data_IF_510719963815
#
_entry.id   IF_510719963815
#
_cell.length_a   1.000
_cell.length_b   1.000
_cell.length_c   1.000
_cell.angle_alpha   90.00
_cell.angle_beta   90.00
_cell.angle_gamma   90.00
#
_symmetry.space_group_name_H-M   'P 1'
#
loop_
_entity.id
_entity.type
_entity.pdbx_description
1 polymer ?
#
# COMPACT_ATOMS: atom_id res chain seq x y z
N UNK A 1 12.80 90.71 -12.80
CA UNK A 1 13.26 90.89 -11.12
C UNK A 1 12.37 89.96 -10.48
N UNK A 2 13.42 88.78 -10.86
CA UNK A 2 12.34 87.03 -10.22
C UNK A 2 12.25 87.02 -9.21
N UNK A 3 11.05 86.53 -8.63
CA UNK A 3 10.49 85.51 -7.27
C UNK A 3 11.25 84.34 -7.25
N UNK A 4 12.33 83.96 -6.71
CA UNK A 4 12.83 82.91 -5.97
C UNK A 4 12.00 81.96 -5.76
N UNK A 5 11.67 81.25 -5.67
CA UNK A 5 10.77 80.04 -5.59
C UNK A 5 11.67 79.33 -4.41
N UNK A 6 11.89 78.79 -3.31
CA UNK A 6 12.43 78.86 -1.91
C UNK A 6 11.74 76.86 -2.37
N UNK A 7 13.19 76.40 -2.56
CA UNK A 7 12.82 74.90 -2.22
C UNK A 7 12.42 74.33 -0.74
N UNK A 8 11.28 73.36 -1.02
CA UNK A 8 10.65 73.11 0.14
C UNK A 8 11.44 71.81 0.27
N UNK A 9 12.29 71.98 1.86
CA UNK A 9 13.07 70.85 2.78
C UNK A 9 12.60 69.77 2.12
N UNK A 10 13.16 68.33 2.11
CA UNK A 10 12.51 66.86 1.83
C UNK A 10 12.67 66.94 3.38
N UNK A 11 11.67 66.45 4.20
CA UNK A 11 11.97 66.11 5.42
C UNK A 11 12.22 64.49 5.63
N UNK A 12 13.59 64.59 6.18
CA UNK A 12 13.70 63.47 6.86
C UNK A 12 13.51 62.38 7.34
N UNK A 13 12.94 61.75 6.45
CA UNK A 13 11.96 60.03 6.95
C UNK A 13 11.82 60.45 8.48
N UNK A 14 10.40 60.75 8.99
CA UNK A 14 10.53 60.57 10.81
C UNK A 14 10.67 59.50 11.37
N UNK A 15 11.46 58.94 12.28
CA UNK A 15 11.83 57.81 12.54
C UNK A 15 9.94 56.71 12.95
N UNK A 16 9.03 57.55 13.19
CA UNK A 16 8.07 57.15 13.20
C UNK A 16 7.01 56.15 12.08
N UNK A 17 7.50 57.12 11.02
CA UNK A 17 7.44 56.35 9.28
C UNK A 17 8.40 54.69 9.53
N UNK A 18 9.44 54.83 9.54
CA UNK A 18 10.38 54.19 9.76
C UNK A 18 9.54 53.08 10.39
N UNK A 19 9.42 53.29 12.05
CA UNK A 19 8.77 51.77 12.76
C UNK A 19 7.46 51.54 12.18
N UNK A 20 6.63 52.35 11.68
CA UNK A 20 5.52 52.16 11.35
C UNK A 20 5.69 50.77 10.04
N UNK A 21 6.57 51.49 8.53
CA UNK A 21 6.92 50.56 7.66
C UNK A 21 7.65 49.40 8.10
N UNK A 22 8.67 49.03 9.06
CA UNK A 22 8.92 47.97 9.51
C UNK A 22 7.77 47.60 10.74
N UNK A 23 6.87 47.85 11.35
CA UNK A 23 5.87 46.93 11.62
C UNK A 23 4.48 46.33 11.00
N UNK A 24 4.44 46.88 9.40
CA UNK A 24 3.71 46.94 8.19
C UNK A 24 4.19 45.14 7.34
N UNK A 25 5.79 45.38 7.37
CA UNK A 25 5.91 44.27 6.75
C UNK A 25 6.68 42.95 7.87
N UNK A 26 6.84 43.51 8.65
CA UNK A 26 7.05 42.23 9.96
C UNK A 26 5.74 41.53 10.07
N UNK A 27 4.34 42.35 9.73
CA UNK A 27 2.92 41.61 10.11
C UNK A 27 3.02 40.89 8.33
N UNK A 28 3.38 41.42 7.06
CA UNK A 28 3.14 40.88 5.97
C UNK A 28 4.12 39.92 5.96
N UNK A 29 4.80 39.37 6.26
CA UNK A 29 6.11 38.57 6.52
C UNK A 29 5.20 37.17 7.19
N UNK A 30 4.78 38.00 8.89
CA UNK A 30 3.92 36.62 9.52
C UNK A 30 2.59 36.17 8.77
N UNK A 31 1.99 36.91 8.03
CA UNK A 31 0.90 36.60 7.57
C UNK A 31 1.43 35.23 6.32
N UNK A 32 2.36 35.92 5.60
CA UNK A 32 2.81 34.60 4.52
C UNK A 32 3.37 33.66 5.24
N UNK A 33 4.30 33.71 6.38
CA UNK A 33 4.56 32.44 7.08
C UNK A 33 3.76 31.69 7.21
N UNK A 34 2.55 32.23 8.29
CA UNK A 34 1.07 31.78 8.69
C UNK A 34 0.48 30.69 8.13
N UNK A 35 0.73 31.30 6.56
CA UNK A 35 0.06 30.60 5.66
C UNK A 35 1.23 29.57 4.57
N UNK A 36 2.10 29.59 4.49
CA UNK A 36 3.05 28.72 4.25
C UNK A 36 2.99 27.81 5.19
N UNK A 37 2.86 27.97 6.49
CA UNK A 37 2.77 27.01 7.74
C UNK A 37 1.85 25.95 7.74
N UNK A 38 -0.05 26.73 7.26
CA UNK A 38 -0.95 25.91 7.12
C UNK A 38 -0.91 24.96 6.26
N UNK A 39 -0.84 25.25 4.89
CA UNK A 39 -0.30 24.67 4.11
C UNK A 39 0.60 23.37 4.11
N UNK A 40 1.52 23.13 5.09
CA UNK A 40 2.13 22.26 5.67
C UNK A 40 1.50 21.13 5.91
N UNK A 41 1.08 22.06 6.90
CA UNK A 41 -0.04 21.18 7.63
C UNK A 41 -1.03 20.55 7.53
N UNK A 42 -1.56 21.22 6.15
CA UNK A 42 -2.74 20.19 5.69
C UNK A 42 -2.43 19.01 4.90
N UNK A 43 -0.99 19.79 4.12
CA UNK A 43 -0.61 18.38 3.28
C UNK A 43 0.39 17.52 4.34
N UNK A 44 0.55 17.54 5.04
CA UNK A 44 0.95 16.55 6.55
C UNK A 44 -0.60 15.69 7.03
N UNK A 45 -1.19 16.49 7.03
CA UNK A 45 -2.57 15.93 7.62
C UNK A 45 -3.10 14.81 6.54
N UNK A 46 -3.12 15.69 5.20
CA UNK A 46 -3.19 14.29 3.99
C UNK A 46 -1.86 12.72 4.25
N UNK A 47 -0.82 13.34 4.07
CA UNK A 47 -0.24 12.66 3.63
C UNK A 47 -0.22 11.41 4.76
N UNK A 48 -0.67 12.06 6.22
CA UNK A 48 -0.78 10.89 7.41
C UNK A 48 -2.41 10.31 7.04
N UNK A 49 -3.35 10.85 6.28
CA UNK A 49 -4.00 9.92 6.01
C UNK A 49 -4.14 8.95 4.75
N UNK A 50 -3.48 9.25 4.05
CA UNK A 50 -3.09 8.25 2.77
C UNK A 50 -1.73 7.37 3.49
N UNK A 51 -0.99 7.55 4.54
CA UNK A 51 -0.43 6.19 5.26
C UNK A 51 -0.98 5.72 6.30
N UNK A 52 -2.33 5.90 6.91
CA UNK A 52 -3.18 5.20 7.70
C UNK A 52 -3.88 4.18 6.78
N UNK A 53 -4.18 4.77 5.28
CA UNK A 53 -4.95 3.86 4.73
C UNK A 53 -4.09 2.75 3.77
N UNK A 54 -2.90 3.35 3.15
CA UNK A 54 -1.82 2.17 3.04
C UNK A 54 -1.80 0.93 4.01
N UNK A 55 -1.69 1.44 5.43
CA UNK A 55 -1.22 0.60 6.25
C UNK A 55 -2.38 -0.52 6.17
N UNK A 56 -3.60 -0.13 6.61
CA UNK A 56 -4.70 -0.42 6.62
C UNK A 56 -4.72 -1.97 5.21
N UNK A 57 -4.95 -0.92 4.04
CA UNK A 57 -4.83 -1.96 2.95
C UNK A 57 -3.61 -3.56 3.25
N UNK A 58 -2.77 -3.21 3.40
CA UNK A 58 -1.34 -3.83 3.19
C UNK A 58 -1.74 -5.01 4.14
N UNK A 59 -1.89 -4.14 5.60
CA UNK A 59 -2.75 -5.49 6.63
C UNK A 59 -3.91 -6.44 6.26
N UNK A 60 -4.71 -5.88 5.20
CA UNK A 60 -6.04 -6.75 5.25
C UNK A 60 -5.16 -7.84 3.78
N UNK A 61 -4.24 -7.02 3.14
CA UNK A 61 -3.66 -7.96 2.36
C UNK A 61 -2.97 -9.01 2.42
N UNK A 62 -1.95 -8.72 3.42
CA UNK A 62 -1.39 -9.76 4.39
C UNK A 62 -1.64 -10.75 5.10
N UNK A 63 -3.01 -10.06 5.77
CA UNK A 63 -3.40 -10.86 6.36
C UNK A 63 -4.45 -11.96 5.24
N UNK A 64 -5.22 -12.08 4.30
CA UNK A 64 -5.47 -12.14 3.42
C UNK A 64 -4.66 -13.35 2.79
N UNK A 65 -3.28 -13.05 2.45
CA UNK A 65 -2.38 -14.09 2.41
C UNK A 65 -2.15 -15.09 3.37
N UNK A 66 -1.68 -14.42 4.46
CA UNK A 66 -1.72 -15.46 5.75
C UNK A 66 -2.84 -16.61 5.87
N UNK A 67 -3.96 -16.04 5.52
CA UNK A 67 -4.92 -17.18 5.65
C UNK A 67 -5.18 -17.80 5.00
N UNK A 68 -4.50 -17.35 3.42
CA UNK A 68 -4.91 -18.68 2.61
C UNK A 68 -3.87 -19.43 2.69
N UNK A 69 -2.47 -18.87 2.87
CA UNK A 69 -1.30 -19.81 3.86
C UNK A 69 -1.61 -20.88 4.68
N UNK A 70 -2.52 -20.22 5.74
CA UNK A 70 -3.18 -21.26 6.85
C UNK A 70 -3.69 -22.23 6.36
N UNK A 71 -4.29 -22.08 5.13
CA UNK A 71 -4.90 -23.56 4.63
C UNK A 71 -4.37 -25.21 4.34
N UNK A 72 -3.01 -24.85 4.90
CA UNK A 72 -2.08 -26.24 5.10
C UNK A 72 -2.44 -26.67 5.74
N UNK A 73 -3.77 -27.62 5.90
CA UNK A 73 -3.89 -29.15 6.07
C UNK A 73 -2.48 -29.78 6.95
N UNK A 74 -2.45 -29.43 7.82
CA UNK A 74 -1.32 -30.26 8.96
C UNK A 74 -1.91 -31.52 8.74
N UNK A 75 -1.81 -33.12 9.37
CA UNK A 75 -1.72 -33.78 9.07
C UNK A 75 -1.96 -34.30 10.64
N UNK A 76 -1.82 -33.18 11.74
CA UNK A 76 -2.31 -33.39 12.82
C UNK A 76 -3.77 -32.59 13.02
N UNK A 77 -3.93 -31.51 12.37
CA UNK A 77 -5.03 -31.29 12.21
C UNK A 77 -6.08 -32.01 11.85
N UNK A 78 -6.35 -32.41 10.86
CA UNK A 78 -6.47 -33.43 10.38
C UNK A 78 -7.17 -34.83 11.19
N UNK A 79 -6.14 -34.97 11.66
CA UNK A 79 -6.39 -36.05 12.69
C UNK A 79 -7.22 -35.84 14.01
N UNK A 80 -7.01 -34.63 14.30
CA UNK A 80 -8.01 -33.42 15.87
C UNK A 80 -9.55 -33.50 15.39
N UNK A 81 -9.61 -33.82 13.62
CA UNK A 81 -10.73 -33.37 12.86
C UNK A 81 -11.86 -34.69 12.87
N UNK A 82 -10.79 -35.40 12.45
CA UNK A 82 -11.57 -36.71 12.14
C UNK A 82 -10.92 -37.85 12.44
N UNK A 83 -11.63 -38.75 13.51
CA UNK A 83 -10.79 -39.72 14.28
C UNK A 83 -10.64 -40.65 13.59
N UNK A 84 -10.72 -40.82 12.49
CA UNK A 84 -10.07 -42.29 11.31
C UNK A 84 -10.33 -41.86 9.72
N UNK A 85 -8.96 -42.03 9.33
CA UNK A 85 -8.57 -42.46 8.23
C UNK A 85 -9.82 -41.91 7.25
N UNK A 86 -10.72 -43.09 7.30
CA UNK A 86 -11.67 -43.47 6.37
C UNK A 86 -12.76 -42.97 6.80
N UNK A 87 -13.03 -42.08 7.58
CA UNK A 87 -14.09 -41.19 8.11
C UNK A 87 -13.44 -39.71 7.21
N UNK A 88 -12.58 -39.64 7.20
CA UNK A 88 -11.76 -38.37 6.66
C UNK A 88 -11.85 -38.40 4.71
N UNK A 89 -11.33 -39.87 4.36
CA UNK A 89 -11.75 -39.83 3.56
C UNK A 89 -13.36 -39.84 2.99
N UNK A 90 -14.19 -40.30 3.53
CA UNK A 90 -15.53 -40.55 3.39
C UNK A 90 -15.90 -38.94 2.79
N UNK A 91 -15.43 -38.05 4.21
CA UNK A 91 -16.09 -36.56 4.47
C UNK A 91 -15.47 -35.80 2.68
N UNK A 92 -14.42 -36.03 2.34
CA UNK A 92 -13.71 -35.19 1.31
C UNK A 92 -13.98 -36.07 -0.26
N UNK A 93 -14.43 -37.36 0.13
CA UNK A 93 -14.73 -38.32 -1.56
C UNK A 93 -13.23 -38.12 -1.64
N UNK A 94 -11.97 -38.60 -1.25
CA UNK A 94 -10.37 -39.00 -1.69
C UNK A 94 -10.17 -39.89 -1.77
N UNK A 95 -9.81 -40.41 -2.50
CA UNK A 95 -8.71 -42.21 -2.63
C UNK A 95 -7.41 -41.63 -2.38
N UNK A 96 -7.20 -41.61 -1.09
CA UNK A 96 -5.84 -41.72 -0.35
C UNK A 96 -5.47 -42.82 0.21
N UNK A 97 -4.08 -43.17 0.54
CA UNK A 97 -3.71 -44.10 1.21
C UNK A 97 -2.96 -44.13 2.20
N UNK A 98 -2.62 -42.42 2.62
CA UNK A 98 -2.12 -42.53 3.80
C UNK A 98 -2.47 -41.30 3.98
N UNK A 99 -2.75 -40.33 5.54
CA UNK A 99 -2.62 -38.92 6.20
C UNK A 99 -2.06 -38.51 5.46
N UNK A 100 -0.45 -38.54 5.06
CA UNK A 100 -0.07 -37.18 4.58
C UNK A 100 -0.67 -37.40 3.02
N UNK A 101 -0.55 -38.21 2.47
CA UNK A 101 -1.30 -38.27 1.00
C UNK A 101 -2.53 -37.31 1.32
N UNK A 102 -3.11 -37.67 1.74
CA UNK A 102 -5.07 -36.50 2.20
C UNK A 102 -4.19 -35.23 2.87
N UNK A 103 -3.61 -34.65 3.31
CA UNK A 103 -3.20 -33.33 3.64
C UNK A 103 -2.47 -32.75 2.18
N UNK A 104 -1.52 -33.81 1.46
CA UNK A 104 -0.74 -33.36 0.49
C UNK A 104 -2.19 -32.80 -1.08
N UNK A 105 -3.05 -33.76 -0.47
CA UNK A 105 -4.37 -33.33 -1.97
C UNK A 105 -4.90 -32.24 -1.42
N UNK A 106 -5.20 -32.18 0.23
CA UNK A 106 -5.63 -30.76 0.57
C UNK A 106 -4.88 -29.26 0.28
N UNK A 107 -4.06 -29.80 0.40
CA UNK A 107 -2.80 -28.68 -0.08
C UNK A 107 -2.40 -28.49 -1.50
N UNK A 108 -2.96 -29.12 -1.97
CA UNK A 108 -2.74 -29.28 -3.76
C UNK A 108 -3.44 -28.20 -4.39
N UNK A 109 -2.81 -26.67 -4.70
CA UNK A 109 -4.47 -25.72 -5.23
C UNK A 109 -5.06 -26.68 -6.54
N UNK A 110 -5.36 -27.48 -6.80
CA UNK A 110 -6.17 -28.05 -7.65
C UNK A 110 -7.19 -28.56 -7.12
N UNK A 111 -7.44 -28.83 -5.79
CA UNK A 111 -8.78 -28.91 -4.94
C UNK A 111 -8.96 -27.62 -3.86
N UNK A 112 -8.55 -26.70 -3.80
CA UNK A 112 -9.18 -25.44 -3.54
C UNK A 112 -9.93 -24.86 -3.94
N UNK A 113 -9.43 -24.54 -5.58
CA UNK A 113 -10.45 -24.08 -6.26
C UNK A 113 -11.98 -24.86 -6.82
N UNK A 114 -11.85 -25.99 -6.62
CA UNK A 114 -13.34 -27.08 -6.07
C UNK A 114 -14.39 -26.99 -5.41
N UNK A 115 -13.86 -26.66 -4.19
CA UNK A 115 -14.84 -26.20 -3.25
C UNK A 115 -15.45 -25.72 -2.91
N UNK A 116 -14.76 -24.66 -3.64
CA UNK A 116 -16.06 -22.98 -3.23
C UNK A 116 -17.15 -22.99 -3.81
N UNK A 117 -17.71 -23.96 -4.59
CA UNK A 117 -18.04 -24.06 -5.54
C UNK A 117 -20.05 -25.14 -4.84
N UNK A 118 -19.85 -25.50 -3.54
CA UNK A 118 -21.09 -25.97 -2.42
C UNK A 118 -21.50 -25.44 -1.63
N UNK A 119 -22.61 -24.26 -1.90
CA UNK A 119 -23.82 -24.46 -1.06
C UNK A 119 -24.19 -23.41 -0.35
N UNK A 120 -25.08 -22.08 -1.14
CA UNK A 120 -26.35 -21.86 -0.42
C UNK A 120 -27.14 -20.98 -1.55
N UNK A 121 -28.23 -21.27 -1.85
CA UNK A 121 -28.92 -20.92 -2.98
C UNK A 121 -29.91 -19.42 -2.34
N UNK A 122 -30.52 -19.24 -2.60
CA UNK A 122 -31.91 -17.90 -2.79
C UNK A 122 -30.83 -16.55 -1.73
N UNK A 123 -31.33 -15.39 -1.52
CA UNK A 123 -32.18 -14.62 -2.79
C UNK A 123 -31.72 -13.01 -2.90
N UNK A 124 -31.72 -12.89 -4.05
CA UNK A 124 -31.95 -11.19 -4.85
C UNK A 124 -31.09 -9.63 -3.97
N UNK A 125 -30.92 -9.35 -5.00
CA UNK A 125 -30.38 -8.05 -4.98
C UNK A 125 -29.24 -7.60 -4.66
N UNK A 126 -27.99 -7.37 -5.50
CA UNK A 126 -27.33 -6.13 -6.28
C UNK A 126 -26.09 -6.50 -7.27
N UNK A 127 -26.48 -6.44 -8.11
CA UNK A 127 -25.05 -6.68 -9.51
C UNK A 127 -23.77 -5.97 -8.99
N UNK A 128 -22.85 -6.09 -9.13
CA UNK A 128 -21.39 -6.08 -9.49
C UNK A 128 -20.57 -7.09 -9.70
N UNK A 129 -20.27 -6.66 -10.42
CA UNK A 129 -19.48 -8.04 -11.52
C UNK A 129 -17.55 -8.03 -10.54
N UNK A 130 -17.48 -9.51 -9.98
CA UNK A 130 -16.55 -9.85 -9.73
C UNK A 130 -16.05 -10.46 -11.18
N UNK A 131 -15.34 -9.89 -11.80
CA UNK A 131 -14.26 -10.13 -12.45
C UNK A 131 -13.29 -10.52 -12.02
N UNK A 132 -13.00 -11.94 -12.25
CA UNK A 132 -11.64 -12.61 -11.73
C UNK A 132 -10.50 -12.04 -12.84
N UNK A 133 -9.95 -10.94 -12.39
CA UNK A 133 -8.81 -10.57 -13.55
C UNK A 133 -7.69 -11.69 -13.13
N UNK A 134 -8.20 -12.39 -14.03
CA UNK A 134 -6.40 -12.94 -14.93
C UNK A 134 -5.39 -12.04 -14.46
N UNK A 135 -4.59 -12.68 -13.24
CA UNK A 135 -3.48 -11.91 -13.69
C UNK A 135 -2.74 -11.73 -14.87
N UNK A 136 -2.96 -10.45 -15.45
CA UNK A 136 -2.29 -9.98 -16.91
C UNK A 136 -0.59 -10.32 -16.51
N UNK A 137 -0.04 -10.79 -17.24
CA UNK A 137 1.31 -10.56 -17.02
C UNK A 137 1.56 -9.60 -16.75
N UNK A 138 2.28 -9.27 -16.16
CA UNK A 138 2.52 -7.60 -16.24
C UNK A 138 3.88 -7.37 -16.78
N UNK A 139 3.87 -6.69 -18.27
CA UNK A 139 4.86 -6.44 -18.82
C UNK A 139 5.96 -5.30 -18.27
N UNK A 140 6.85 -5.27 -17.40
CA UNK A 140 7.23 -4.32 -17.39
C UNK A 140 8.29 -4.00 -18.32
N UNK A 141 8.59 -2.91 -19.26
CA UNK A 141 9.59 -2.54 -19.72
C UNK A 141 10.37 -1.60 -18.65
N UNK A 142 11.54 -2.03 -19.29
CA UNK A 142 13.00 -0.97 -18.93
C UNK A 142 13.89 -0.19 -19.84
N UNK A 143 13.88 1.05 -18.87
CA UNK A 143 14.84 2.06 -19.72
C UNK A 143 16.00 1.41 -20.75
N UNK A 144 16.23 2.11 -21.21
CA UNK A 144 17.39 1.25 -22.01
C UNK A 144 19.18 1.04 -21.63
N UNK A 145 19.58 2.02 -20.45
CA UNK A 145 20.22 1.67 -19.45
C UNK A 145 20.22 0.78 -18.86
N UNK A 146 18.86 0.25 -18.20
CA UNK A 146 19.01 -0.56 -17.21
C UNK A 146 18.53 -2.08 -18.06
N UNK A 147 18.15 -2.01 -19.38
CA UNK A 147 18.01 -3.16 -19.74
C UNK A 147 20.08 -3.94 -20.72
N UNK A 148 20.47 -2.53 -20.27
CA UNK A 148 21.96 -3.17 -20.42
C UNK A 148 22.77 -4.07 -19.49
N UNK A 149 22.38 -3.38 -18.43
CA UNK A 149 22.79 -3.77 -17.10
C UNK A 149 22.31 -5.18 -16.67
N UNK A 150 20.81 -5.30 -16.75
CA UNK A 150 19.82 -6.43 -16.91
C UNK A 150 19.44 -6.84 -18.09
N UNK A 151 20.44 -7.88 -18.67
CA UNK A 151 19.90 -8.10 -20.15
C UNK A 151 18.70 -9.24 -20.38
N UNK A 152 18.46 -9.80 -19.31
CA UNK A 152 17.48 -11.23 -19.10
C UNK A 152 16.67 -10.68 -17.95
N UNK A 153 15.25 -11.19 -18.28
CA UNK A 153 14.39 -11.36 -17.38
C UNK A 153 14.28 -12.42 -16.34
N UNK A 154 15.58 -13.47 -15.49
CA UNK A 154 15.61 -13.83 -14.88
C UNK A 154 16.59 -13.13 -13.96
N UNK A 155 17.20 -12.26 -14.90
CA UNK A 155 18.37 -11.88 -14.02
C UNK A 155 17.71 -10.32 -12.84
N UNK A 156 16.56 -10.07 -13.41
CA UNK A 156 16.10 -8.94 -12.79
C UNK A 156 15.22 -9.32 -11.66
N UNK A 157 14.39 -10.66 -12.16
CA UNK A 157 13.29 -11.47 -11.13
C UNK A 157 14.42 -11.94 -10.08
N UNK A 158 15.70 -12.20 -10.31
CA UNK A 158 16.61 -12.35 -8.99
C UNK A 158 16.90 -11.38 -8.16
N UNK A 159 16.81 -10.01 -8.69
CA UNK A 159 17.43 -8.67 -8.19
C UNK A 159 16.66 -8.10 -7.45
N UNK A 160 15.20 -8.61 -7.95
CA UNK A 160 13.64 -8.48 -7.00
C UNK A 160 13.91 -9.02 -5.88
N UNK A 161 14.07 -10.15 -6.00
CA UNK A 161 13.67 -11.78 -4.82
C UNK A 161 14.80 -10.89 -3.86
N UNK A 162 16.05 -11.19 -4.55
CA UNK A 162 17.13 -10.50 -3.47
C UNK A 162 16.74 -9.10 -2.92
N UNK A 163 16.24 -8.23 -3.45
CA UNK A 163 15.82 -7.02 -2.56
C UNK A 163 14.88 -7.49 -1.79
N UNK A 164 13.80 -8.09 -1.99
CA UNK A 164 12.88 -8.35 -0.92
C UNK A 164 13.16 -9.01 0.00
N UNK A 165 14.17 -10.02 -0.40
CA UNK A 165 14.98 -10.76 0.67
C UNK A 165 15.73 -9.79 1.79
N UNK A 166 16.89 -9.14 1.27
CA UNK A 166 17.25 -8.28 2.01
C UNK A 166 16.01 -7.29 2.72
N UNK A 167 15.28 -6.84 2.18
CA UNK A 167 14.45 -5.97 2.92
C UNK A 167 13.91 -6.36 4.01
N UNK A 168 13.29 -7.70 4.04
CA UNK A 168 12.54 -8.62 4.84
C UNK A 168 13.50 -9.18 5.88
N UNK A 169 14.85 -9.80 5.63
CA UNK A 169 15.68 -9.85 6.65
C UNK A 169 16.61 -8.58 7.67
N UNK A 170 16.07 -7.48 7.36
CA UNK A 170 16.45 -6.11 7.98
C UNK A 170 15.43 -5.95 9.06
N UNK A 171 14.09 -6.70 8.56
CA UNK A 171 12.78 -5.91 9.16
C UNK A 171 12.48 -6.81 10.43
N UNK A 172 14.09 -7.76 11.32
CA UNK A 172 13.72 -8.49 12.67
C UNK A 172 14.44 -7.99 13.66
#
# INVERSE_FOLDING_TARGET
>A
MGKKSVPVTQSKATLGNQIRSIADRLKQETEVQIKATSRILDAAAQISQNHERLINEVVEMVEEDLEQESQIYNVDILKQQFKTLREAKGHFNLKVNSWEALANKLNEPSLQECFLEQKHPSDAIRKEEHGHKKIEKITVGLQPDVAEIFPTEEAVNEALRFLIRITNKHLD
#
